data_IF_751818890093
#
_entry.id   IF_751818890093
#
_cell.length_a   1.000
_cell.length_b   1.000
_cell.length_c   1.000
_cell.angle_alpha   90.00
_cell.angle_beta   90.00
_cell.angle_gamma   90.00
#
_symmetry.space_group_name_H-M   'P 1'
#
loop_
_entity.id
_entity.type
_entity.pdbx_description
1 polymer ?
#
# COMPACT_ATOMS: atom_id res chain seq x y z
N UNK A 1 -9.44 -5.43 17.51
CA UNK A 1 -8.34 -6.99 17.08
C UNK A 1 -7.43 -6.21 16.28
N UNK A 2 -7.74 -5.19 14.92
CA UNK A 2 -6.64 -4.88 14.35
C UNK A 2 -5.75 -3.47 14.41
N UNK A 3 -6.29 -2.87 15.70
CA UNK A 3 -5.48 -2.06 16.43
C UNK A 3 -4.44 -2.35 17.27
N UNK A 4 -4.99 -3.73 17.76
CA UNK A 4 -3.68 -4.18 18.81
C UNK A 4 -2.75 -5.09 17.84
N UNK A 5 -2.79 -5.65 16.41
CA UNK A 5 -1.71 -5.96 15.83
C UNK A 5 -0.86 -5.02 15.26
N UNK A 6 -1.79 -3.68 14.75
CA UNK A 6 -0.67 -2.99 14.38
C UNK A 6 -0.04 -2.08 16.20
N UNK A 7 -0.26 -2.06 16.55
CA UNK A 7 0.27 -1.18 17.85
C UNK A 7 1.51 -2.47 18.65
N UNK A 8 1.32 -3.63 18.67
CA UNK A 8 2.41 -4.54 18.93
C UNK A 8 3.42 -4.41 17.40
N UNK A 9 3.20 -3.84 16.30
CA UNK A 9 4.19 -4.10 15.31
C UNK A 9 4.88 -2.61 15.57
N UNK A 10 4.53 -1.79 16.18
CA UNK A 10 5.24 -0.54 16.37
C UNK A 10 6.25 -0.61 16.81
N UNK A 11 6.99 -1.68 17.73
CA UNK A 11 8.20 -2.56 18.48
C UNK A 11 9.14 -3.02 17.24
N UNK A 12 8.24 -3.89 16.64
CA UNK A 12 8.96 -5.01 15.38
C UNK A 12 9.66 -4.30 14.66
N UNK A 13 10.87 -3.37 14.52
CA UNK A 13 11.47 -2.53 13.51
C UNK A 13 12.75 -3.21 12.93
N UNK A 14 13.42 -4.17 13.74
CA UNK A 14 14.65 -4.61 13.36
C UNK A 14 14.83 -5.03 11.82
N UNK A 15 15.91 -4.39 11.30
CA UNK A 15 16.53 -5.04 10.03
C UNK A 15 18.06 -5.09 10.20
N UNK A 16 18.32 -6.93 9.15
CA UNK A 16 19.64 -6.93 9.38
C UNK A 16 19.66 -7.53 7.98
N UNK A 17 21.09 -7.84 7.58
CA UNK A 17 21.50 -8.46 6.10
C UNK A 17 22.22 -9.60 6.61
N UNK A 18 22.26 -10.96 5.18
CA UNK A 18 22.94 -11.75 5.15
C UNK A 18 23.63 -11.56 3.38
N UNK A 19 24.61 -10.97 3.25
CA UNK A 19 24.60 -10.36 1.79
C UNK A 19 24.14 -9.51 0.83
N UNK A 20 23.03 -10.02 0.21
CA UNK A 20 22.00 -9.12 -0.42
C UNK A 20 20.37 -9.85 -0.30
N UNK A 21 20.67 -10.62 0.93
CA UNK A 21 19.26 -11.11 1.55
C UNK A 21 18.94 -10.12 2.89
N UNK A 22 18.08 -9.59 3.08
CA UNK A 22 17.46 -8.63 3.87
C UNK A 22 16.45 -9.28 4.56
N UNK A 23 16.91 -9.41 6.41
CA UNK A 23 15.60 -9.49 7.04
C UNK A 23 15.11 -8.81 7.16
N UNK A 24 13.94 -8.01 7.49
CA UNK A 24 12.67 -7.37 8.71
C UNK A 24 12.01 -7.62 8.65
N UNK A 25 11.96 -7.19 10.30
CA UNK A 25 10.44 -7.34 10.98
C UNK A 25 9.48 -6.60 10.38
N UNK A 26 8.48 -7.10 10.82
CA UNK A 26 7.11 -6.94 10.15
C UNK A 26 6.31 -5.18 10.88
N UNK A 27 7.49 -4.72 11.42
CA UNK A 27 7.14 -3.61 11.98
C UNK A 27 7.83 -1.95 11.26
N UNK A 28 8.82 -2.53 10.88
CA UNK A 28 9.60 -1.91 10.17
C UNK A 28 9.06 -0.99 8.86
N UNK A 29 9.25 0.18 8.63
CA UNK A 29 8.79 0.91 7.43
C UNK A 29 9.45 0.00 5.91
N UNK A 30 8.89 0.41 4.65
CA UNK A 30 9.33 0.29 3.54
C UNK A 30 10.10 0.97 3.50
N UNK A 31 10.03 2.44 3.82
CA UNK A 31 11.29 3.78 3.85
C UNK A 31 12.21 3.00 4.17
N UNK A 32 12.63 2.83 5.95
CA UNK A 32 13.32 2.25 6.30
C UNK A 32 14.02 1.53 6.25
N UNK A 33 13.56 0.23 5.13
CA UNK A 33 14.17 -1.60 4.69
C UNK A 33 14.90 -0.43 3.37
N UNK A 34 14.14 0.28 2.54
CA UNK A 34 14.64 1.00 1.45
C UNK A 34 16.32 1.68 1.74
N UNK A 35 16.33 2.76 3.02
CA UNK A 35 17.44 3.66 3.02
C UNK A 35 18.50 2.06 3.75
N UNK A 36 17.98 0.98 4.41
CA UNK A 36 18.86 0.49 4.81
C UNK A 36 19.40 0.00 4.15
N UNK A 37 18.65 -1.06 2.91
CA UNK A 37 19.39 -1.88 2.12
C UNK A 37 20.50 -0.76 1.26
N UNK A 38 19.79 0.70 0.81
CA UNK A 38 20.80 1.89 0.13
C UNK A 38 22.16 1.97 1.13
N UNK A 39 22.16 2.13 1.88
CA UNK A 39 23.45 1.89 3.21
C UNK A 39 24.51 0.62 2.78
N UNK A 40 23.56 -0.17 2.66
CA UNK A 40 24.59 -1.68 2.52
C UNK A 40 25.16 -2.03 1.28
N UNK A 41 24.32 -1.32 0.36
CA UNK A 41 24.91 -1.60 -1.20
C UNK A 41 23.62 -2.67 -1.76
N UNK A 42 22.85 -2.60 -1.33
CA UNK A 42 22.05 -3.59 -1.76
C UNK A 42 20.59 -2.99 -2.30
N UNK A 43 20.44 -3.43 -4.16
CA UNK A 43 19.58 -2.77 -4.89
C UNK A 43 18.36 -3.61 -4.66
N UNK A 44 17.69 -3.29 -5.62
CA UNK A 44 16.31 -3.84 -6.15
C UNK A 44 15.09 -4.00 -5.03
N UNK A 45 15.34 -3.10 -4.01
CA UNK A 45 14.14 -2.42 -2.87
C UNK A 45 14.38 -1.45 -2.97
N UNK A 46 14.33 -0.53 -4.40
CA UNK A 46 14.49 1.33 -4.37
C UNK A 46 13.23 1.33 -4.17
N UNK A 47 11.54 0.48 -4.78
CA UNK A 47 10.80 0.95 -4.89
C UNK A 47 9.83 1.11 -3.69
N UNK A 48 10.51 0.53 -2.23
CA UNK A 48 10.03 0.39 -0.73
C UNK A 48 9.78 1.63 -0.51
N UNK A 49 10.95 2.96 -1.04
CA UNK A 49 10.93 4.16 -0.49
C UNK A 49 9.59 5.16 -1.42
N UNK A 50 8.69 4.40 -2.19
CA UNK A 50 7.69 4.86 -2.40
C UNK A 50 6.17 4.68 -2.13
N UNK A 51 6.40 3.32 -1.23
CA UNK A 51 5.29 2.59 -0.39
C UNK A 51 5.05 3.70 0.83
N UNK A 52 4.09 4.08 1.44
CA UNK A 52 3.60 4.52 2.53
C UNK A 52 3.08 3.43 3.46
N UNK A 53 4.26 2.78 4.14
CA UNK A 53 3.69 1.08 5.39
C UNK A 53 4.92 0.56 5.83
N UNK A 54 4.17 -0.47 5.69
CA UNK A 54 5.25 -1.23 6.91
C UNK A 54 5.45 -3.03 5.95
N UNK A 55 6.81 -3.25 6.31
CA UNK A 55 7.04 -4.99 5.90
C UNK A 55 5.04 -5.35 5.85
N UNK A 56 4.57 -5.71 6.89
CA UNK A 56 3.40 -6.63 7.47
C UNK A 56 2.15 -6.29 6.38
N UNK A 57 2.05 -5.06 6.76
CA UNK A 57 1.00 -4.30 5.44
C UNK A 57 1.76 -4.69 3.74
N UNK A 58 2.81 -4.52 3.66
CA UNK A 58 3.35 -4.99 2.24
C UNK A 58 3.23 -6.19 1.82
N UNK A 59 3.47 -7.14 2.79
CA UNK A 59 3.41 -8.49 2.52
C UNK A 59 1.62 -9.11 2.49
N UNK A 60 0.59 -8.46 3.42
CA UNK A 60 -0.79 -8.75 3.52
C UNK A 60 -1.59 -8.35 1.86
N UNK A 61 -0.59 -7.17 1.29
CA UNK A 61 -1.64 -6.45 0.20
C UNK A 61 -0.95 -6.76 -1.06
N UNK A 62 0.55 -7.41 -1.16
CA UNK A 62 1.45 -7.56 -2.09
C UNK A 62 1.54 -6.09 -2.56
N UNK A 63 2.01 -5.47 -1.77
CA UNK A 63 1.96 -3.32 -2.22
C UNK A 63 2.73 -3.47 -3.46
N UNK A 64 3.07 -2.50 -4.05
CA UNK A 64 3.88 -2.54 -4.99
C UNK A 64 3.63 -0.98 -5.91
N UNK A 65 4.86 -0.54 -6.19
CA UNK A 65 5.09 0.52 -7.21
C UNK A 65 6.13 0.48 -7.85
N UNK A 66 6.19 1.21 -8.68
CA UNK A 66 7.33 1.98 -10.07
C UNK A 66 7.51 0.61 -10.48
N UNK A 67 6.40 -0.75 -10.79
CA UNK A 67 7.09 -1.64 -11.66
C UNK A 67 7.26 -3.06 -11.04
N UNK A 68 7.31 -2.63 -9.43
CA UNK A 68 7.85 -3.96 -8.36
C UNK A 68 6.77 -4.15 -7.29
N UNK A 69 6.53 -5.30 -7.26
CA UNK A 69 6.03 -5.80 -6.20
C UNK A 69 6.40 -6.52 -4.94
N UNK A 70 5.81 -6.64 -3.71
CA UNK A 70 6.49 -7.45 -3.11
C UNK A 70 6.88 -9.26 -3.12
N UNK A 71 6.08 -9.06 -3.95
CA UNK A 71 6.26 -10.89 -4.05
C UNK A 71 7.57 -10.91 -5.22
N UNK A 72 8.10 -10.03 -5.28
CA UNK A 72 9.49 -10.23 -6.85
C UNK A 72 10.01 -10.22 -5.80
N UNK A 73 10.42 -9.72 -4.37
CA UNK A 73 11.36 -9.62 -3.78
C UNK A 73 11.56 -10.77 -2.24
N UNK A 74 9.97 -10.96 -2.49
CA UNK A 74 9.89 -12.28 -0.84
C UNK A 74 10.57 -13.09 -1.48
N UNK A 75 11.54 -13.93 -0.21
CA UNK A 75 12.18 -15.40 -0.36
C UNK A 75 10.89 -15.95 0.63
N UNK A 76 10.74 -15.02 2.00
CA UNK A 76 9.84 -15.68 2.90
C UNK A 76 9.36 -14.68 3.69
N UNK A 77 7.94 -15.20 4.13
CA UNK A 77 7.26 -14.59 5.44
C UNK A 77 7.15 -15.11 6.45
N UNK A 78 7.53 -14.94 7.87
CA UNK A 78 7.49 -16.12 8.60
C UNK A 78 6.67 -15.36 9.97
N UNK A 79 5.78 -15.78 10.61
CA UNK A 79 4.66 -15.56 11.69
C UNK A 79 4.75 -16.67 12.43
N UNK A 80 3.02 -16.38 13.35
CA UNK A 80 2.49 -17.53 13.47
C UNK A 80 0.90 -17.54 13.35
N UNK A 81 0.21 -18.80 13.40
CA UNK A 81 -1.36 -18.67 13.19
C UNK A 81 -2.12 -18.33 14.33
N UNK A 82 -3.41 -18.75 14.40
CA UNK A 82 -4.48 -18.69 15.32
C UNK A 82 -3.95 -19.04 16.76
N UNK A 83 -3.38 -20.35 16.36
CA UNK A 83 -2.87 -21.48 17.05
C UNK A 83 -1.80 -21.54 17.93
N UNK A 84 -1.03 -20.44 17.47
CA UNK A 84 0.80 -20.40 17.89
C UNK A 84 1.50 -21.01 17.35
N UNK A 85 1.14 -22.05 16.12
CA UNK A 85 2.28 -22.67 15.52
C UNK A 85 3.17 -21.62 14.38
N UNK A 86 4.12 -21.96 14.45
CA UNK A 86 5.05 -20.73 13.34
C UNK A 86 4.81 -21.46 11.66
N UNK A 87 4.19 -20.55 11.36
CA UNK A 87 4.75 -20.46 9.73
C UNK A 87 6.07 -19.78 8.95
N UNK A 88 6.30 -20.75 7.72
CA UNK A 88 7.06 -19.62 6.74
C UNK A 88 6.49 -19.96 5.45
N UNK A 89 6.29 -19.01 5.05
CA UNK A 89 5.38 -19.11 3.54
C UNK A 89 5.94 -18.12 2.45
N UNK A 90 6.45 -18.74 1.48
CA UNK A 90 6.74 -18.19 0.08
C UNK A 90 5.43 -17.34 -0.38
N UNK A 91 5.85 -16.14 -1.44
CA UNK A 91 4.37 -15.51 -2.01
C UNK A 91 4.25 -16.87 -3.00
N UNK A 92 4.35 -17.86 -3.58
CA UNK A 92 3.47 -19.15 -4.46
C UNK A 92 2.12 -19.47 -2.61
N UNK A 93 2.61 -19.75 -1.94
CA UNK A 93 1.99 -20.21 -0.47
C UNK A 93 0.86 -19.28 0.08
N UNK A 94 1.77 -17.94 -0.12
CA UNK A 94 0.47 -16.90 0.16
C UNK A 94 -0.46 -16.28 -1.38
N UNK A 95 -0.48 -16.93 -2.33
CA UNK A 95 -1.42 -16.42 -3.77
C UNK A 95 -1.39 -15.10 -4.10
N UNK A 96 0.35 -14.24 -3.92
CA UNK A 96 0.29 -13.19 -4.24
C UNK A 96 -0.20 -13.14 -5.51
N UNK A 97 -1.04 -11.97 -5.46
CA UNK A 97 -1.42 -11.54 -7.22
C UNK A 97 -1.40 -10.29 -6.68
N UNK A 98 -1.93 -9.12 -8.25
CA UNK A 98 -2.31 -7.69 -7.95
C UNK A 98 -2.63 -7.37 -6.42
N UNK A 99 -2.08 -6.47 -5.76
CA UNK A 99 -2.92 -5.77 -4.72
C UNK A 99 -3.00 -6.90 -3.44
N UNK A 100 -2.92 -8.09 -3.69
CA UNK A 100 -3.94 -8.83 -2.96
C UNK A 100 -3.19 -10.20 -2.63
N UNK A 101 -2.81 -11.03 -1.81
CA UNK A 101 -2.63 -12.22 -0.88
C UNK A 101 -3.64 -12.98 -0.44
N UNK A 102 -3.61 -14.08 -0.44
CA UNK A 102 -4.66 -15.34 -0.17
C UNK A 102 -4.08 -15.84 1.30
N UNK A 103 -2.87 -15.12 1.93
CA UNK A 103 -2.56 -15.54 2.59
C UNK A 103 -3.83 -15.64 4.02
N UNK A 104 -4.16 -16.29 4.87
CA UNK A 104 -5.15 -16.86 5.85
C UNK A 104 -5.03 -15.40 6.88
N UNK A 105 -6.24 -14.41 7.21
CA UNK A 105 -6.30 -13.60 7.65
C UNK A 105 -6.08 -13.64 9.15
N UNK A 106 -6.19 -15.36 10.07
CA UNK A 106 -5.54 -15.27 11.22
C UNK A 106 -4.39 -15.19 11.19
N UNK A 107 -3.16 -15.37 9.88
CA UNK A 107 -2.04 -15.38 9.99
C UNK A 107 -1.64 -14.29 10.99
N UNK A 108 -0.31 -13.46 11.68
CA UNK A 108 0.56 -12.60 12.27
C UNK A 108 1.46 -13.14 11.73
N UNK A 109 2.16 -11.79 11.16
CA UNK A 109 3.10 -11.99 10.23
C UNK A 109 4.26 -11.16 11.59
N UNK A 110 5.32 -11.30 11.49
CA UNK A 110 6.56 -11.51 12.50
C UNK A 110 7.71 -10.13 11.88
N UNK A 111 8.23 -11.13 10.79
CA UNK A 111 9.03 -10.50 9.19
C UNK A 111 9.90 -11.46 7.96
N UNK A 112 10.13 -10.28 7.56
CA UNK A 112 9.94 -11.03 6.08
C UNK A 112 11.55 -11.31 5.79
N UNK A 113 12.13 -11.98 4.38
CA UNK A 113 13.27 -12.37 3.81
C UNK A 113 12.83 -11.78 2.53
N UNK A 114 13.96 -10.49 2.50
CA UNK A 114 13.53 -10.24 1.00
C UNK A 114 14.83 -10.02 -0.01
N UNK A 115 15.26 -10.17 -1.09
CA UNK A 115 16.23 -9.99 -1.72
C UNK A 115 16.51 -9.43 -2.66
N UNK A 116 17.68 -8.60 -2.59
CA UNK A 116 18.22 -7.73 -3.46
C UNK A 116 19.58 -7.94 -4.45
N UNK A 117 19.87 -7.25 -5.28
CA UNK A 117 21.05 -7.55 -5.93
C UNK A 117 21.80 -6.57 -5.31
N UNK A 118 23.42 -7.34 -5.41
CA UNK A 118 25.01 -6.02 -5.61
C UNK A 118 24.29 -5.08 -6.11
N UNK A 119 24.88 -3.91 -5.38
CA UNK A 119 24.45 -2.41 -6.42
C UNK A 119 25.70 -1.23 -5.72
N UNK A 120 25.55 -0.20 -6.66
CA UNK A 120 26.52 0.71 -5.69
C UNK A 120 25.14 1.76 -5.17
N UNK A 121 25.45 2.29 -3.85
CA UNK A 121 25.10 2.80 -2.78
C UNK A 121 24.62 4.26 -3.80
N UNK A 122 25.10 5.54 -4.51
CA UNK A 122 24.95 6.38 -4.75
C UNK A 122 23.82 6.20 -5.96
N UNK A 123 24.12 5.05 -7.23
CA UNK A 123 23.16 4.49 -7.99
C UNK A 123 21.54 4.09 -7.38
N UNK A 124 21.92 3.21 -6.28
CA UNK A 124 20.54 3.24 -5.41
C UNK A 124 19.93 4.54 -4.68
N UNK A 125 20.64 5.30 -4.33
CA UNK A 125 19.86 6.60 -3.72
C UNK A 125 19.78 7.63 -4.90
N UNK A 126 19.90 7.53 -6.16
CA UNK A 126 19.61 8.73 -7.00
C UNK A 126 18.39 8.20 -7.38
N UNK A 127 18.16 6.37 -7.60
CA UNK A 127 16.96 6.42 -8.22
C UNK A 127 15.75 6.18 -7.15
N UNK A 128 15.98 6.09 -5.27
CA UNK A 128 15.36 6.65 -4.78
C UNK A 128 14.75 8.19 -4.90
N UNK A 129 15.90 8.54 -5.37
CA UNK A 129 15.19 10.43 -5.09
C UNK A 129 14.40 10.12 -6.36
N UNK A 130 14.50 9.77 -7.66
CA UNK A 130 13.66 9.72 -8.95
C UNK A 130 12.14 9.28 -8.23
N UNK A 131 11.81 8.25 -7.76
CA UNK A 131 11.32 7.92 -7.20
C UNK A 131 9.91 8.89 -6.00
N UNK A 132 10.96 9.30 -5.66
CA UNK A 132 10.33 10.24 -4.26
C UNK A 132 9.88 11.52 -5.15
N UNK A 133 10.78 12.25 -6.01
CA UNK A 133 10.37 12.98 -7.29
C UNK A 133 8.87 12.55 -7.75
N UNK A 134 9.05 11.91 -8.91
CA UNK A 134 7.82 11.22 -9.27
C UNK A 134 6.40 11.14 -8.72
N UNK A 135 6.64 10.55 -7.36
CA UNK A 135 5.34 10.57 -6.30
C UNK A 135 4.96 11.67 -6.00
N UNK A 136 6.10 12.51 -5.69
CA UNK A 136 5.21 14.33 -5.00
C UNK A 136 4.80 15.29 -6.33
N UNK A 137 4.83 14.76 -7.79
CA UNK A 137 4.44 15.46 -8.84
C UNK A 137 3.14 15.05 -8.76
N UNK A 138 3.20 14.05 -8.85
CA UNK A 138 1.88 13.40 -8.96
C UNK A 138 0.71 12.91 -8.12
N UNK A 139 0.96 12.89 -6.81
CA UNK A 139 0.32 12.38 -5.72
C UNK A 139 0.08 13.61 -4.46
N UNK A 140 -1.03 14.15 -3.78
CA UNK A 140 -0.72 14.65 -3.14
C UNK A 140 -0.10 14.94 -1.75
N UNK A 141 0.37 16.03 -1.34
CA UNK A 141 1.08 15.20 0.20
C UNK A 141 0.34 16.62 1.12
N UNK A 142 1.09 15.94 2.25
CA UNK A 142 0.62 16.95 3.34
C UNK A 142 -0.94 17.23 3.63
N UNK A 143 -1.45 16.29 3.38
CA UNK A 143 -2.96 15.70 3.29
C UNK A 143 -3.60 14.94 3.88
N UNK A 144 -4.64 14.44 4.63
CA UNK A 144 -5.42 13.39 5.19
C UNK A 144 -5.88 12.74 4.16
N UNK A 145 -5.61 11.31 3.54
CA UNK A 145 -5.77 10.64 2.32
C UNK A 145 -5.64 8.98 2.87
N UNK A 146 -6.04 8.19 2.58
CA UNK A 146 -5.81 6.62 2.50
C UNK A 146 -5.27 5.63 1.16
N UNK A 147 -4.83 6.97 0.39
CA UNK A 147 -3.97 6.55 -0.37
C UNK A 147 -5.08 6.39 -1.71
N UNK A 148 -4.35 5.43 -2.86
CA UNK A 148 -5.26 5.41 -3.79
C UNK A 148 -6.54 4.06 -3.37
N UNK A 149 -7.65 5.02 -3.62
CA UNK A 149 -9.14 4.54 -3.70
C UNK A 149 -9.30 3.54 -3.99
N UNK A 150 -9.39 3.40 -5.25
CA UNK A 150 -9.66 2.41 -6.45
C UNK A 150 -8.56 1.79 -7.05
N UNK A 151 -8.14 -0.11 -6.86
CA UNK A 151 -7.39 -0.53 -7.73
C UNK A 151 -7.90 -0.41 -9.21
N UNK A 152 -6.64 -0.22 -10.44
CA UNK A 152 -6.80 -0.15 -11.60
C UNK A 152 -7.71 -1.21 -12.13
N UNK A 153 -8.59 -0.73 -12.91
CA UNK A 153 -9.10 -1.40 -13.85
C UNK A 153 -8.20 -2.48 -14.62
N UNK A 154 -8.06 -3.79 -15.59
CA UNK A 154 -8.08 -4.13 -16.11
C UNK A 154 -7.74 -3.67 -17.57
N UNK A 155 -6.58 -2.88 -18.03
CA UNK A 155 -5.87 -2.18 -19.10
C UNK A 155 -6.04 -0.78 -19.08
N UNK A 156 -6.62 -0.53 -17.73
CA UNK A 156 -6.49 1.10 -17.57
C UNK A 156 -6.04 1.69 -16.44
N UNK A 157 -6.39 2.93 -16.28
CA UNK A 157 -6.08 3.74 -14.56
C UNK A 157 -7.06 4.19 -13.63
N UNK A 158 -7.26 3.64 -12.83
CA UNK A 158 -8.70 4.40 -12.43
C UNK A 158 -9.21 5.37 -12.50
N UNK A 159 -7.70 6.07 -11.70
CA UNK A 159 -7.36 7.73 -12.28
C UNK A 159 -8.14 8.95 -13.63
N UNK A 160 -7.84 7.84 -14.23
CA UNK A 160 -8.21 8.14 -15.68
C UNK A 160 -9.74 8.27 -15.75
N UNK A 161 -10.00 7.32 -15.49
CA UNK A 161 -11.85 6.80 -15.67
C UNK A 161 -12.97 7.92 -14.56
N UNK A 162 -12.00 8.39 -13.44
CA UNK A 162 -12.29 9.08 -12.43
C UNK A 162 -12.39 10.35 -13.40
N UNK A 163 -11.63 10.88 -13.53
CA UNK A 163 -11.41 12.18 -14.21
C UNK A 163 -12.39 12.44 -15.61
N UNK A 164 -12.29 11.34 -16.22
CA UNK A 164 -13.26 11.53 -17.66
C UNK A 164 -14.37 11.91 -16.85
N UNK A 165 -15.05 10.79 -16.03
CA UNK A 165 -16.53 10.84 -15.29
C UNK A 165 -16.99 12.22 -14.70
N UNK A 166 -15.88 13.25 -14.72
CA UNK A 166 -15.56 14.86 -14.26
C UNK A 166 -16.04 14.80 -12.72
N UNK A 167 -15.41 13.73 -11.52
CA UNK A 167 -15.35 13.46 -10.45
C UNK A 167 -14.04 14.49 -9.79
N UNK A 168 -13.33 14.85 -10.53
CA UNK A 168 -12.13 15.90 -10.19
C UNK A 168 -12.75 16.90 -9.31
N UNK A 169 -11.92 17.01 -8.37
CA UNK A 169 -12.27 18.14 -7.34
C UNK A 169 -14.11 17.67 -6.66
N UNK A 170 -14.77 17.03 -6.81
CA UNK A 170 -15.86 16.67 -6.75
C UNK A 170 -15.76 16.26 -4.58
N UNK A 171 -16.93 17.12 -3.64
CA UNK A 171 -16.75 16.79 -2.62
C UNK A 171 -18.46 16.59 -2.11
N UNK A 172 -17.95 16.03 -1.20
CA UNK A 172 -19.42 15.57 -0.30
C UNK A 172 -19.19 15.49 1.10
N UNK A 173 -19.86 16.53 1.93
CA UNK A 173 -19.31 16.88 3.56
C UNK A 173 -17.77 17.42 3.51
N UNK A 174 -17.26 17.34 4.33
CA UNK A 174 -15.56 17.22 4.16
C UNK A 174 -14.94 16.18 3.53
N UNK A 175 -15.31 15.73 2.45
CA UNK A 175 -14.22 14.87 1.64
C UNK A 175 -13.91 15.28 0.61
N UNK A 176 -13.72 15.50 -0.46
CA UNK A 176 -12.76 15.71 -1.73
C UNK A 176 -12.30 14.62 -2.27
N UNK A 177 -12.86 14.54 -3.79
CA UNK A 177 -11.70 14.22 -4.88
C UNK A 177 -10.96 14.90 -5.17
N UNK A 178 -9.37 14.23 -4.99
CA UNK A 178 -8.24 15.62 -4.94
C UNK A 178 -7.66 15.94 -6.64
N UNK A 179 -7.30 17.29 -6.78
CA UNK A 179 -7.81 17.73 -7.97
C UNK A 179 -6.12 17.71 -8.53
N UNK A 180 -5.30 17.55 -7.37
CA UNK A 180 -4.25 16.64 -7.88
C UNK A 180 -4.14 15.45 -9.04
N UNK A 181 -4.62 14.37 -7.98
CA UNK A 181 -5.01 13.09 -8.93
C UNK A 181 -5.88 12.15 -8.27
N UNK A 182 -6.76 12.06 -9.10
CA UNK A 182 -8.58 11.46 -8.71
C UNK A 182 -8.72 10.20 -8.14
N UNK A 183 -7.86 9.40 -7.98
CA UNK A 183 -8.03 8.34 -7.47
C UNK A 183 -7.70 8.76 -5.77
N UNK A 184 -7.53 9.67 -5.08
CA UNK A 184 -7.03 10.00 -4.06
C UNK A 184 -8.44 10.82 -3.61
N UNK A 185 -8.95 10.01 -2.41
CA UNK A 185 -9.87 10.87 -1.62
C UNK A 185 -9.19 11.24 -0.61
N UNK A 186 -9.74 12.84 -0.21
CA UNK A 186 -9.08 13.64 0.59
C UNK A 186 -10.10 14.03 1.86
N UNK A 187 -9.83 13.85 3.30
CA UNK A 187 -10.13 14.65 4.34
C UNK A 187 -9.57 16.05 4.70
N UNK A 188 -10.54 16.89 4.34
CA UNK A 188 -9.94 18.74 4.71
C UNK A 188 -10.19 19.10 5.73
N UNK A 189 -10.11 17.76 6.80
CA UNK A 189 -9.98 18.54 8.15
C UNK A 189 -11.26 17.92 8.98
N UNK A 190 -12.45 17.77 8.67
CA UNK A 190 -14.04 17.30 9.01
C UNK A 190 -14.50 16.35 8.37
N UNK A 191 -14.11 15.50 7.29
CA UNK A 191 -14.86 14.77 7.08
C UNK A 191 -15.19 13.58 8.01
N UNK A 192 -16.88 13.40 7.82
CA UNK A 192 -16.80 11.60 8.53
C UNK A 192 -16.34 10.64 7.73
N UNK A 193 -16.34 9.32 8.17
CA UNK A 193 -16.55 8.23 7.08
C UNK A 193 -17.04 7.84 6.42
N UNK A 194 -18.59 8.24 7.07
CA UNK A 194 -19.88 8.48 6.02
C UNK A 194 -19.51 9.38 4.33
N UNK A 195 -18.90 10.93 5.10
CA UNK A 195 -18.73 11.52 3.87
C UNK A 195 -17.55 10.60 2.72
N UNK A 196 -16.55 10.13 3.47
CA UNK A 196 -15.56 9.65 2.80
C UNK A 196 -16.19 8.37 1.61
N UNK A 197 -16.77 7.62 2.32
CA UNK A 197 -17.72 6.07 1.58
C UNK A 197 -18.63 6.84 0.57
N UNK A 198 -19.93 7.61 0.98
CA UNK A 198 -20.57 8.14 0.28
C UNK A 198 -20.02 9.05 -0.96
N UNK A 199 -18.72 9.80 -1.08
CA UNK A 199 -17.94 10.33 -2.13
C UNK A 199 -17.49 9.26 -2.96
N UNK A 200 -16.80 7.60 -2.55
CA UNK A 200 -16.07 6.80 -3.11
C UNK A 200 -17.36 6.17 -4.09
N UNK A 201 -18.58 5.80 -3.09
CA UNK A 201 -19.67 5.30 -4.22
C UNK A 201 -20.42 6.05 -5.36
N UNK A 202 -20.42 7.41 -5.13
CA UNK A 202 -20.59 8.62 -5.62
C UNK A 202 -19.80 8.48 -7.35
N UNK A 203 -18.89 8.37 -6.71
CA UNK A 203 -17.37 8.30 -7.91
C UNK A 203 -17.91 6.52 -8.93
N UNK A 204 -17.84 5.76 -7.92
CA UNK A 204 -18.19 4.59 -8.43
C UNK A 204 -19.09 4.55 -9.81
N UNK A 205 -20.44 5.08 -9.10
CA UNK A 205 -21.83 5.64 -9.79
C UNK A 205 -21.63 6.26 -11.16
N UNK A 206 -20.86 7.34 -10.84
CA UNK A 206 -20.35 8.10 -12.11
C UNK A 206 -20.13 7.96 -13.03
N UNK A 207 -18.74 6.70 -12.84
CA UNK A 207 -17.63 6.30 -13.79
C UNK A 207 -18.79 4.87 -14.84
N UNK A 208 -19.50 4.23 -13.92
CA UNK A 208 -20.40 3.61 -14.44
C UNK A 208 -21.67 4.49 -15.22
N UNK A 209 -21.89 5.11 -14.69
CA UNK A 209 -23.12 5.91 -16.06
C UNK A 209 -22.21 6.44 -17.12
N UNK A 210 -21.03 6.76 -17.16
CA UNK A 210 -20.63 7.38 -18.06
C UNK A 210 -19.52 6.48 -19.46
N UNK A 211 -20.35 4.92 -18.60
CA UNK A 211 -19.47 4.06 -19.86
C UNK A 211 -18.32 3.36 -19.00
N UNK A 212 -17.92 3.67 -18.52
CA UNK A 212 -16.55 2.97 -17.33
C UNK A 212 -16.72 1.89 -16.85
N UNK A 213 -15.20 1.42 -16.16
CA UNK A 213 -15.33 0.04 -15.48
C UNK A 213 -16.20 0.07 -13.99
N UNK A 214 -16.80 -1.00 -13.98
CA UNK A 214 -16.67 -0.88 -12.28
C UNK A 214 -15.63 -0.64 -11.20
N UNK A 215 -15.47 0.40 -10.61
CA UNK A 215 -14.50 -0.02 -9.70
C UNK A 215 -14.18 -0.56 -8.54
N UNK A 216 -13.24 -1.32 -8.56
CA UNK A 216 -12.98 -2.49 -7.06
C UNK A 216 -12.11 -1.41 -6.36
N UNK A 217 -13.05 -1.33 -4.61
CA UNK A 217 -12.21 -0.34 -3.49
C UNK A 217 -10.52 -1.25 -3.66
N UNK A 218 -10.13 -0.60 -3.49
CA UNK A 218 -8.58 -0.36 -2.92
C UNK A 218 -8.34 -0.42 -1.42
N UNK A 219 -8.80 0.80 -0.76
CA UNK A 219 -8.43 1.10 0.51
C UNK A 219 -9.83 0.13 1.30
N UNK A 220 -9.69 -0.38 2.59
CA UNK A 220 -10.69 -1.41 3.53
C UNK A 220 -11.25 -0.53 4.35
N UNK A 221 -12.60 -0.44 4.00
CA UNK A 221 -13.49 0.29 5.49
C UNK A 221 -13.89 -1.00 6.26
N UNK A 222 -13.78 -0.34 7.42
CA UNK A 222 -13.55 -0.81 8.63
C UNK A 222 -14.56 -0.23 9.51
N UNK A 223 -15.70 -0.96 10.30
CA UNK A 223 -16.80 -0.56 11.24
C UNK A 223 -17.83 -1.22 10.91
N UNK A 224 -18.92 -0.54 11.27
CA UNK A 224 -20.49 -0.92 11.21
C UNK A 224 -20.72 0.93 11.06
N UNK A 225 -21.55 0.94 9.50
CA UNK A 225 -22.64 1.92 9.16
C UNK A 225 -23.04 2.64 10.62
N UNK A 226 -23.51 3.70 10.75
CA UNK A 226 -24.58 4.12 11.90
C UNK A 226 -26.12 3.62 11.05
N UNK A 227 -26.76 3.18 10.61
CA UNK A 227 -27.65 3.64 10.43
C UNK A 227 -28.87 4.44 11.09
N UNK A 228 -29.13 5.16 10.36
CA UNK A 228 -29.97 6.61 10.27
C UNK A 228 -31.38 6.07 11.08
N UNK A 229 -31.49 5.76 12.24
CA UNK A 229 -32.30 5.73 12.93
C UNK A 229 -33.93 6.13 12.24
#
# INVERSE_FOLDING_TARGET
SEMWIRDNSTHMKQITHDDTCITAQTGATDADVARYAQKAGIGSLEFLIGIPGTIGGGLRMNAGAYGSEFRDITIRAHGFDRDGKRISATPADMGMTYRHSDAPTAWIFTSAELQGTKGESTGIKMQMKSIIGSRGDAQPRGVRTGGSTFANPTGGKAWQEIDKAGCRGLQIGGAQVSEKHCNFLINNGNATAEDIETLGETVRQRVLTSGGPDLRWEIRRIGKSQSKG
#
